data_IF_144438918688
#
_entry.id   IF_144438918688
#
_cell.length_a   1.000
_cell.length_b   1.000
_cell.length_c   1.000
_cell.angle_alpha   90.00
_cell.angle_beta   90.00
_cell.angle_gamma   90.00
#
_symmetry.space_group_name_H-M   'P 1'
#
loop_
_entity.id
_entity.type
_entity.pdbx_description
1 polymer ?
#
# COMPACT_ATOMS: atom_id res chain seq x y z
N UNK A 1 2.89 17.75 7.58
CA UNK A 1 2.99 16.64 6.76
C UNK A 1 1.76 16.01 6.00
N UNK A 2 1.79 15.63 4.53
CA UNK A 2 0.53 15.44 3.83
C UNK A 2 -0.35 14.34 4.34
N UNK A 3 -1.68 14.48 4.71
CA UNK A 3 -2.43 12.58 4.86
C UNK A 3 -3.01 12.56 4.19
N UNK A 4 -3.39 11.51 3.85
CA UNK A 4 -4.90 11.06 2.61
C UNK A 4 -5.20 9.47 3.43
N UNK A 5 -5.79 8.92 2.72
CA UNK A 5 -6.51 7.99 3.18
C UNK A 5 -6.81 6.63 2.30
N UNK A 6 -6.39 5.05 2.65
CA UNK A 6 -6.54 4.37 1.92
C UNK A 6 -7.47 3.29 2.18
N UNK A 7 -7.77 3.03 0.88
CA UNK A 7 -9.04 1.69 0.80
C UNK A 7 -8.19 0.54 -0.18
N UNK A 8 -8.77 -0.73 0.60
CA UNK A 8 -8.77 -2.24 -0.15
C UNK A 8 -9.81 -2.29 -0.85
N UNK A 9 -11.02 -1.62 -0.53
CA UNK A 9 -12.19 -2.03 -1.71
C UNK A 9 -12.16 -3.91 -1.18
N UNK A 10 -12.40 -4.29 0.26
CA UNK A 10 -12.54 -5.31 1.06
C UNK A 10 -13.76 -5.79 1.11
N UNK A 11 -14.49 -6.55 0.38
CA UNK A 11 -15.52 -7.19 0.77
C UNK A 11 -15.91 -8.28 1.49
N UNK A 12 -14.90 -8.82 2.23
CA UNK A 12 -15.30 -9.53 3.11
C UNK A 12 -16.17 -10.72 3.86
N UNK A 13 -17.29 -9.40 3.99
CA UNK A 13 -18.88 -9.65 4.38
C UNK A 13 -19.72 -10.26 3.26
N UNK A 14 -19.66 -10.24 1.90
CA UNK A 14 -20.30 -10.27 0.97
C UNK A 14 -21.21 -9.62 0.45
N UNK A 15 -21.23 -8.34 1.09
CA UNK A 15 -22.22 -7.62 0.66
C UNK A 15 -22.12 -7.47 -0.88
N UNK A 16 -24.08 -7.11 -1.14
CA UNK A 16 -23.97 -7.46 -2.90
C UNK A 16 -22.96 -6.23 -3.61
N UNK A 17 -22.37 -6.40 -4.30
CA UNK A 17 -21.27 -5.43 -5.02
C UNK A 17 -21.74 -4.04 -5.34
N UNK A 18 -22.96 -4.09 -5.87
CA UNK A 18 -23.66 -2.11 -6.06
C UNK A 18 -23.80 -2.19 -4.79
N UNK A 19 -24.09 -2.27 -3.06
CA UNK A 19 -24.17 -1.66 -2.21
C UNK A 19 -22.64 -1.50 -1.64
N UNK A 20 -21.83 -1.98 -1.61
CA UNK A 20 -20.78 -2.02 -1.12
C UNK A 20 -20.10 -1.18 -1.78
N UNK A 21 -19.62 -0.83 -3.00
CA UNK A 21 -19.37 -0.39 -4.16
C UNK A 21 -19.62 1.19 -3.70
N UNK A 22 -20.74 1.67 -3.11
CA UNK A 22 -21.71 2.96 -2.91
C UNK A 22 -21.23 2.84 -1.54
N UNK A 23 -21.24 2.19 -0.74
CA UNK A 23 -20.61 2.19 0.88
C UNK A 23 -19.18 3.38 0.59
N UNK A 24 -18.14 1.90 -0.13
CA UNK A 24 -17.11 2.70 -0.11
C UNK A 24 -16.87 4.12 -0.71
N UNK A 25 -17.72 4.56 -2.11
CA UNK A 25 -17.22 5.68 -3.11
C UNK A 25 -17.64 6.45 -1.41
N UNK A 26 -19.19 6.72 -1.20
CA UNK A 26 -19.41 7.31 0.05
C UNK A 26 -18.04 7.94 1.41
N UNK A 27 -17.83 6.58 1.67
CA UNK A 27 -16.48 6.66 2.65
C UNK A 27 -15.39 7.54 2.39
N UNK A 28 -14.73 7.35 1.02
CA UNK A 28 -13.81 8.13 0.34
C UNK A 28 -14.07 9.69 0.36
N UNK A 29 -15.52 9.95 -0.31
CA UNK A 29 -16.19 11.36 -0.71
C UNK A 29 -15.92 11.90 0.78
N UNK A 30 -16.94 11.58 1.98
CA UNK A 30 -16.52 11.94 2.65
C UNK A 30 -15.36 12.03 3.85
N UNK A 31 -14.40 11.54 3.18
CA UNK A 31 -12.55 11.55 3.52
C UNK A 31 -12.46 13.18 2.93
N UNK A 32 -12.46 12.82 1.70
CA UNK A 32 -12.17 14.23 1.08
C UNK A 32 -12.81 15.36 1.36
N UNK A 33 -14.27 15.74 1.56
CA UNK A 33 -14.91 16.53 2.94
C UNK A 33 -14.84 16.91 3.98
N UNK A 34 -14.05 16.16 4.37
CA UNK A 34 -13.33 16.40 5.64
C UNK A 34 -12.07 16.42 5.69
N UNK A 35 -11.60 16.94 4.82
CA UNK A 35 -9.99 17.06 4.51
C UNK A 35 -8.98 16.35 4.72
N UNK A 36 -9.21 15.09 3.76
CA UNK A 36 -7.69 14.82 3.61
C UNK A 36 -7.31 14.43 2.29
N UNK A 37 -6.25 14.78 2.05
CA UNK A 37 -5.46 15.21 1.06
C UNK A 37 -5.25 14.34 0.05
N UNK A 38 -5.42 12.98 0.00
CA UNK A 38 -5.34 11.90 -1.30
C UNK A 38 -6.01 11.17 -0.77
N UNK A 39 -6.44 10.08 -1.63
CA UNK A 39 -7.57 8.84 -1.99
C UNK A 39 -6.81 8.01 -2.46
N UNK A 40 -6.23 7.20 -1.63
CA UNK A 40 -5.72 5.72 -2.36
C UNK A 40 -6.26 4.35 -2.49
N UNK A 41 -5.95 3.39 -3.87
CA UNK A 41 -6.88 2.49 -4.29
C UNK A 41 -5.83 1.73 -4.46
N UNK A 42 -6.16 0.03 -4.19
CA UNK A 42 -5.45 -1.35 -4.11
C UNK A 42 -6.35 -1.70 -5.79
N UNK A 43 -5.42 -2.57 -6.44
CA UNK A 43 -6.03 -3.25 -7.00
C UNK A 43 -6.07 -4.79 -7.24
N UNK A 44 -6.79 -5.63 -7.42
CA UNK A 44 -6.81 -6.84 -7.12
C UNK A 44 -8.14 -7.65 -8.11
N UNK A 45 -7.94 -8.91 -8.21
CA UNK A 45 -9.09 -9.28 -9.15
C UNK A 45 -9.56 -10.85 -8.29
N UNK A 46 -10.86 -11.40 -9.21
CA UNK A 46 -11.21 -12.47 -8.87
C UNK A 46 -11.87 -12.92 -7.37
N UNK A 47 -11.60 -12.14 -6.22
CA UNK A 47 -11.60 -12.32 -5.15
C UNK A 47 -12.34 -11.17 -3.87
N UNK A 48 -12.86 -11.64 -3.39
CA UNK A 48 -13.58 -10.66 -1.86
C UNK A 48 -12.58 -10.09 -1.56
N UNK A 49 -11.15 -10.50 -1.42
CA UNK A 49 -9.91 -9.59 -1.04
C UNK A 49 -10.18 -8.45 -1.04
N UNK A 50 -10.28 -7.57 -2.72
CA UNK A 50 -10.29 -6.48 -2.82
C UNK A 50 -11.14 -6.77 -4.08
N UNK A 51 -12.48 -5.99 -4.08
CA UNK A 51 -13.31 -6.16 -5.62
C UNK A 51 -13.04 -4.54 -6.61
N UNK A 52 -11.45 -4.28 -6.03
CA UNK A 52 -11.33 -2.94 -7.12
C UNK A 52 -10.07 -3.77 -8.36
N UNK A 53 -11.04 -4.04 -9.27
CA UNK A 53 -10.24 -4.68 -10.17
C UNK A 53 -9.46 -3.34 -11.77
N UNK A 54 -9.90 -2.79 -11.39
CA UNK A 54 -9.23 -1.02 -11.97
C UNK A 54 -9.30 0.18 -11.17
N UNK A 55 -8.48 0.46 -10.33
CA UNK A 55 -8.45 1.58 -9.36
C UNK A 55 -8.46 2.82 -10.15
N UNK A 56 -7.49 2.61 -11.58
CA UNK A 56 -7.33 3.80 -12.30
C UNK A 56 -9.15 4.44 -12.51
N UNK A 57 -9.96 3.76 -12.88
CA UNK A 57 -11.32 3.85 -13.10
C UNK A 57 -12.49 4.75 -12.35
N UNK A 58 -12.14 3.73 -10.86
CA UNK A 58 -12.73 4.63 -9.60
C UNK A 58 -11.80 6.10 -9.36
N UNK A 59 -10.26 6.04 -9.27
CA UNK A 59 -10.32 7.36 -9.12
C UNK A 59 -10.59 8.57 -9.97
N UNK A 60 -10.63 7.88 -11.36
CA UNK A 60 -11.28 8.78 -12.60
C UNK A 60 -12.58 9.55 -12.17
N UNK A 61 -13.72 8.17 -11.70
CA UNK A 61 -14.75 8.76 -10.90
C UNK A 61 -14.98 9.94 -9.83
N UNK A 62 -13.19 9.70 -9.24
CA UNK A 62 -13.48 10.47 -7.79
C UNK A 62 -12.74 11.93 -8.23
N UNK A 63 -12.38 11.69 -9.37
CA UNK A 63 -11.70 12.93 -9.61
C UNK A 63 -12.93 14.42 -10.13
N UNK A 64 -13.75 13.85 -10.83
CA UNK A 64 -15.10 14.46 -11.04
C UNK A 64 -15.55 15.18 -9.75
N UNK A 65 -15.26 14.65 -8.62
CA UNK A 65 -16.28 14.45 -7.00
C UNK A 65 -15.64 15.20 -5.77
N UNK A 66 -14.25 15.21 -6.15
CA UNK A 66 -13.24 15.79 -5.20
C UNK A 66 -12.92 17.31 -5.50
N UNK A 67 -12.60 17.75 -4.34
CA UNK A 67 -11.82 18.65 -4.55
C UNK A 67 -10.66 18.91 -5.16
N UNK A 68 -9.84 20.13 -5.76
CA UNK A 68 -8.96 20.19 -6.14
C UNK A 68 -7.62 20.27 -5.51
N UNK A 69 -7.54 20.16 -4.35
CA UNK A 69 -6.78 19.66 -3.48
C UNK A 69 -6.65 18.42 -2.93
N UNK A 70 -7.56 17.43 -3.16
CA UNK A 70 -7.51 16.01 -2.92
C UNK A 70 -7.02 15.25 -4.16
N UNK A 71 -5.50 14.68 -3.96
CA UNK A 71 -4.54 13.71 -4.58
C UNK A 71 -5.85 12.23 -5.03
N UNK A 72 -4.93 11.55 -5.73
CA UNK A 72 -5.35 10.54 -6.27
C UNK A 72 -4.47 9.15 -6.89
N UNK A 73 -4.55 8.57 -5.64
CA UNK A 73 -3.41 7.31 -5.84
C UNK A 73 -3.51 6.03 -5.92
N UNK A 74 -3.01 5.16 -6.48
CA UNK A 74 -3.17 3.94 -7.03
C UNK A 74 -1.85 3.21 -5.60
N UNK A 75 -2.40 2.75 -5.01
CA UNK A 75 -1.85 1.49 -4.23
C UNK A 75 -1.68 0.02 -3.85
N UNK A 76 -1.89 -0.54 -5.02
CA UNK A 76 -0.82 -0.18 -6.64
C UNK A 76 -1.97 -0.39 -7.87
N UNK A 77 -0.98 -0.01 -9.11
CA UNK A 77 -1.74 -0.55 -9.88
C UNK A 77 -0.86 -1.81 -10.45
N UNK A 78 -1.51 -2.82 -10.69
CA UNK A 78 -0.05 -4.07 -10.90
C UNK A 78 -0.61 -4.22 -12.61
N UNK A 79 1.76 -4.16 -12.37
CA UNK A 79 1.58 -3.83 -14.15
C UNK A 79 1.52 -4.70 -14.95
N UNK A 80 2.16 -6.02 -14.58
CA UNK A 80 2.60 -7.18 -15.20
C UNK A 80 0.82 -7.42 -15.87
N UNK A 81 -0.09 -7.29 -15.44
CA UNK A 81 -1.63 -7.57 -16.16
C UNK A 81 -1.74 -6.28 -17.35
N UNK A 82 -0.83 -5.46 -17.39
CA UNK A 82 -1.82 -4.56 -18.64
C UNK A 82 -0.81 -4.78 -19.99
N UNK A 83 -1.59 -3.91 -20.68
CA UNK A 83 -0.51 -3.66 -21.62
C UNK A 83 -0.40 -2.03 -21.24
N UNK A 84 1.19 -2.35 -22.17
CA UNK A 84 1.85 -0.84 -21.72
C UNK A 84 1.63 0.52 -22.17
N UNK A 85 0.70 0.31 -23.25
CA UNK A 85 0.22 1.84 -24.14
C UNK A 85 -1.24 1.94 -23.54
N UNK A 86 -2.08 1.02 -23.19
CA UNK A 86 -3.41 1.19 -22.42
C UNK A 86 -3.04 1.51 -21.11
N UNK A 87 -1.99 1.46 -20.27
CA UNK A 87 -1.70 1.71 -18.96
C UNK A 87 -0.92 3.42 -19.01
N UNK A 88 -0.26 3.55 -20.29
CA UNK A 88 0.12 4.91 -20.39
C UNK A 88 -0.93 5.88 -20.63
N UNK A 89 -1.92 5.66 -21.33
CA UNK A 89 -3.07 6.11 -22.18
C UNK A 89 -4.15 6.56 -20.74
N UNK A 90 -4.34 5.38 -19.37
CA UNK A 90 -5.25 5.38 -18.91
C UNK A 90 -4.82 6.51 -17.70
N UNK A 91 -3.29 6.15 -17.27
CA UNK A 91 -2.82 6.85 -16.40
C UNK A 91 -2.91 8.72 -17.07
N UNK A 92 -2.56 8.66 -18.22
CA UNK A 92 -2.70 10.21 -19.00
C UNK A 92 -4.08 10.60 -18.74
N UNK A 93 -5.24 9.75 -19.10
CA UNK A 93 -6.59 10.23 -18.84
C UNK A 93 -6.72 10.78 -17.24
N UNK A 94 -6.56 10.07 -16.24
CA UNK A 94 -6.51 10.28 -15.16
C UNK A 94 -5.78 11.27 -14.90
N UNK A 95 -4.77 11.74 -15.28
CA UNK A 95 -3.83 13.45 -15.02
C UNK A 95 -4.60 13.93 -15.29
N UNK A 96 -5.51 14.25 -16.88
CA UNK A 96 -6.27 15.03 -17.40
C UNK A 96 -7.10 14.96 -16.82
N UNK A 97 -8.11 14.55 -16.21
CA UNK A 97 -9.42 14.57 -15.95
C UNK A 97 -9.48 15.52 -14.05
N UNK A 98 -7.72 15.06 -13.64
CA UNK A 98 -7.94 15.44 -12.28
C UNK A 98 -7.42 16.37 -12.66
N UNK A 99 -6.86 17.48 -13.24
CA UNK A 99 -5.88 18.47 -13.55
C UNK A 99 -4.70 18.46 -12.95
N UNK A 100 -3.88 16.58 -13.16
CA UNK A 100 -2.79 16.54 -12.61
C UNK A 100 -2.61 16.47 -11.20
N UNK A 101 -3.07 15.57 -10.67
CA UNK A 101 -3.75 15.38 -9.35
C UNK A 101 -3.39 14.01 -8.96
N UNK A 102 -2.78 13.07 -9.80
CA UNK A 102 -2.69 11.67 -10.20
C UNK A 102 -1.70 11.07 -9.13
N UNK A 103 -1.22 10.14 -8.56
CA UNK A 103 -0.12 9.62 -7.65
C UNK A 103 0.29 8.25 -8.21
N UNK A 104 0.89 7.45 -9.05
CA UNK A 104 1.11 6.42 -9.12
C UNK A 104 2.03 5.72 -8.45
N UNK A 105 1.51 4.60 -8.05
CA UNK A 105 1.77 3.27 -7.49
C UNK A 105 1.96 2.43 -8.54
N UNK A 106 2.95 1.66 -8.39
CA UNK A 106 3.44 0.47 -9.47
C UNK A 106 3.32 -0.71 -8.28
N UNK A 107 2.99 -2.12 -8.93
CA UNK A 107 3.38 -3.12 -8.14
C UNK A 107 3.29 -4.40 -8.92
N UNK A 108 4.11 -5.40 -8.51
CA UNK A 108 4.33 -6.58 -9.62
C UNK A 108 3.10 -7.50 -9.88
N UNK A 109 2.05 -7.36 -8.34
CA UNK A 109 1.33 -8.90 -8.03
C UNK A 109 1.93 -9.82 -7.31
N UNK A 110 1.05 -10.73 -7.04
CA UNK A 110 1.79 -11.43 -6.11
C UNK A 110 0.87 -12.54 -6.35
N UNK A 111 -0.79 -12.78 -6.39
CA UNK A 111 -1.92 -13.70 -6.51
C UNK A 111 -1.92 -14.56 -7.60
N UNK A 112 -1.66 -15.94 -7.51
CA UNK A 112 -1.21 -16.82 -8.64
C UNK A 112 -2.59 -16.85 -9.14
N UNK A 113 -3.79 -17.09 -8.66
CA UNK A 113 -5.00 -17.02 -9.48
C UNK A 113 -5.23 -15.89 -9.89
N UNK A 114 -4.69 -14.75 -10.06
CA UNK A 114 -4.87 -13.38 -10.43
C UNK A 114 -4.20 -13.68 -12.01
N UNK A 115 -2.63 -14.29 -11.78
CA UNK A 115 -1.88 -14.37 -13.11
C UNK A 115 -2.70 -15.29 -13.75
N UNK A 116 -3.08 -16.47 -13.58
CA UNK A 116 -4.21 -17.64 -14.20
C UNK A 116 -5.55 -16.87 -14.70
N UNK A 117 -6.16 -16.10 -13.62
CA UNK A 117 -7.38 -16.13 -14.21
C UNK A 117 -6.91 -14.36 -15.56
N UNK A 118 -5.78 -13.60 -15.72
CA UNK A 118 -5.52 -13.07 -16.55
C UNK A 118 -4.82 -13.66 -17.57
N UNK A 119 -4.27 -14.64 -17.27
CA UNK A 119 -3.58 -15.58 -18.53
C UNK A 119 -2.20 -14.85 -18.76
N UNK A 120 -1.33 -14.71 -17.34
CA UNK A 120 -0.22 -14.33 -17.32
C UNK A 120 0.43 -15.06 -16.82
N UNK A 121 1.84 -15.64 -17.30
CA UNK A 121 2.67 -16.37 -16.76
C UNK A 121 3.68 -15.54 -15.46
N UNK A 122 3.31 -16.14 -13.69
CA UNK A 122 3.92 -15.48 -13.26
C UNK A 122 5.47 -15.52 -13.07
N UNK A 123 5.83 -16.35 -13.72
CA UNK A 123 7.52 -16.40 -14.06
C UNK A 123 7.92 -15.10 -15.03
N UNK A 124 7.24 -14.58 -15.64
CA UNK A 124 7.55 -13.61 -16.26
C UNK A 124 7.25 -12.08 -15.35
N UNK A 125 6.87 -11.83 -14.36
CA UNK A 125 6.18 -11.00 -13.44
C UNK A 125 7.50 -9.72 -13.67
N UNK A 126 8.25 -10.77 -13.49
CA UNK A 126 9.71 -9.07 -12.63
C UNK A 126 10.27 -8.72 -14.16
N UNK A 127 9.85 -9.77 -15.34
CA UNK A 127 10.47 -9.20 -16.85
C UNK A 127 9.53 -7.89 -17.20
N UNK A 128 8.44 -8.37 -17.34
CA UNK A 128 7.22 -7.96 -17.78
C UNK A 128 6.69 -6.16 -17.25
N UNK A 129 7.42 -6.25 -15.42
CA UNK A 129 7.30 -5.27 -14.84
C UNK A 129 9.04 -4.02 -15.54
N UNK A 130 10.05 -4.93 -15.29
CA UNK A 130 10.77 -4.14 -15.72
C UNK A 130 10.91 -4.13 -17.06
N UNK A 131 10.10 -4.08 -18.31
CA UNK A 131 10.06 -3.84 -19.43
C UNK A 131 8.81 -2.17 -19.49
N UNK A 132 7.86 -3.03 -18.68
CA UNK A 132 6.46 -1.96 -18.76
C UNK A 132 6.64 -0.95 -18.21
N UNK A 133 7.47 -1.06 -16.87
CA UNK A 133 7.50 0.23 -16.38
C UNK A 133 8.34 1.65 -16.92
N UNK A 134 9.32 1.00 -17.75
CA UNK A 134 10.77 2.32 -18.41
C UNK A 134 9.33 2.43 -20.00
N UNK A 135 8.97 1.55 -20.58
CA UNK A 135 8.20 1.61 -21.47
C UNK A 135 7.10 3.45 -21.31
N UNK A 136 6.40 2.79 -20.11
CA UNK A 136 5.50 4.01 -19.72
C UNK A 136 5.80 4.86 -19.21
N UNK A 137 7.29 5.16 -18.17
CA UNK A 137 7.29 6.42 -17.85
C UNK A 137 8.42 7.04 -18.73
N UNK A 138 9.00 6.59 -19.66
CA UNK A 138 9.88 7.12 -21.06
C UNK A 138 8.56 7.99 -21.99
N UNK A 139 7.05 7.38 -22.16
CA UNK A 139 6.33 7.72 -23.00
C UNK A 139 5.50 8.94 -21.85
N UNK A 140 5.65 9.25 -20.72
CA UNK A 140 5.36 10.26 -20.64
C UNK A 140 6.43 11.90 -20.41
N UNK A 141 7.06 11.15 -20.42
CA UNK A 141 8.56 12.22 -21.05
C UNK A 141 8.32 12.62 -22.10
N UNK A 142 8.67 11.78 -23.03
CA UNK A 142 8.56 12.15 -24.64
C UNK A 142 7.63 11.90 -25.26
N UNK A 143 6.02 11.23 -25.12
CA UNK A 143 5.40 11.61 -25.48
C UNK A 143 5.21 10.00 -27.08
N UNK A 144 5.80 9.27 -26.84
CA UNK A 144 5.90 8.25 -27.31
C UNK A 144 6.10 7.21 -26.62
N UNK A 145 5.91 6.18 -27.26
CA UNK A 145 5.58 4.82 -26.44
C UNK A 145 6.37 3.60 -27.64
N UNK A 146 7.41 2.79 -26.81
CA UNK A 146 8.08 1.61 -28.07
C UNK A 146 9.22 0.99 -27.14
N UNK A 147 9.56 -0.03 -27.62
CA UNK A 147 10.88 -0.88 -27.04
C UNK A 147 9.58 -2.19 -26.72
N UNK A 148 10.46 -2.66 -25.66
CA UNK A 148 10.93 -3.91 -24.90
C UNK A 148 11.18 -5.21 -25.91
N UNK A 149 11.33 -6.16 -25.18
CA UNK A 149 11.63 -7.86 -25.59
C UNK A 149 10.87 -8.40 -26.07
N UNK A 150 9.47 -8.09 -25.29
CA UNK A 150 7.65 -9.15 -25.02
C UNK A 150 7.12 -8.86 -26.01
N UNK A 151 6.93 -7.25 -25.78
CA UNK A 151 5.55 -6.39 -26.66
C UNK A 151 6.50 -6.16 -28.14
N UNK A 152 7.11 -6.03 -28.27
CA UNK A 152 8.20 -5.25 -29.75
C UNK A 152 7.24 -4.30 -29.40
N UNK A 153 7.03 -3.28 -28.79
CA UNK A 153 6.20 -2.16 -29.79
C UNK A 153 6.88 -1.66 -30.20
N UNK A 154 5.85 -0.98 -31.16
CA UNK A 154 6.45 -0.26 -32.50
C UNK A 154 6.54 1.54 -31.85
N UNK A 155 7.45 2.22 -32.21
CA UNK A 155 6.77 3.71 -31.64
C UNK A 155 5.50 4.45 -32.32
N UNK A 156 5.31 4.77 -31.06
CA UNK A 156 3.50 4.88 -31.42
C UNK A 156 3.22 6.66 -30.35
N UNK A 157 2.55 7.63 -30.61
CA UNK A 157 2.45 8.92 -29.88
C UNK A 157 1.34 8.37 -29.08
N UNK A 158 1.23 8.45 -27.55
CA UNK A 158 0.29 8.60 -27.29
C UNK A 158 -0.58 9.46 -27.06
N UNK A 159 -1.69 9.29 -26.24
CA UNK A 159 -2.45 10.40 -26.64
C UNK A 159 -3.63 9.86 -25.48
N UNK A 160 -4.12 10.87 -24.79
CA UNK A 160 -3.27 11.79 -24.37
C UNK A 160 -1.74 11.56 -24.00
N UNK A 161 -1.25 13.25 -23.56
CA UNK A 161 0.27 13.04 -23.06
C UNK A 161 0.08 13.52 -21.83
N UNK A 162 0.49 13.06 -20.78
CA UNK A 162 0.25 13.93 -19.04
C UNK A 162 -0.27 14.98 -19.11
N UNK A 163 -0.96 15.61 -18.55
CA UNK A 163 -1.28 16.91 -18.30
C UNK A 163 -0.17 17.49 -17.43
N UNK A 164 0.84 17.35 -16.47
CA UNK A 164 2.08 17.30 -15.72
C UNK A 164 3.01 16.46 -16.06
N UNK A 165 4.41 16.82 -15.79
CA UNK A 165 4.71 15.59 -15.25
C UNK A 165 4.71 14.43 -14.30
N UNK A 166 5.07 13.36 -14.66
CA UNK A 166 5.15 12.22 -13.48
C UNK A 166 5.92 12.46 -12.20
N UNK A 167 7.08 13.14 -13.31
CA UNK A 167 8.67 12.23 -12.23
C UNK A 167 8.04 13.34 -10.84
N UNK A 168 8.44 12.00 -9.90
CA UNK A 168 8.40 12.92 -8.48
C UNK A 168 7.10 12.05 -7.73
N UNK A 169 5.80 11.64 -8.98
CA UNK A 169 4.77 10.96 -8.64
C UNK A 169 4.59 9.42 -8.95
N UNK A 170 5.62 9.06 -8.98
CA UNK A 170 5.45 7.54 -9.09
C UNK A 170 6.48 6.74 -8.10
N UNK A 171 5.59 5.96 -7.77
CA UNK A 171 5.81 5.12 -6.75
C UNK A 171 5.62 3.40 -6.67
N UNK A 172 6.67 2.72 -5.87
CA UNK A 172 6.64 1.48 -6.20
C UNK A 172 6.73 0.64 -4.99
N UNK A 173 5.32 -0.20 -4.52
CA UNK A 173 5.57 -1.48 -3.66
C UNK A 173 6.10 -2.37 -3.66
N UNK A 174 7.80 -2.58 -2.97
CA UNK A 174 8.73 -3.22 -3.49
C UNK A 174 8.89 -3.14 -2.01
N UNK A 175 9.49 -4.36 -1.56
CA UNK A 175 9.49 -4.78 -0.10
C UNK A 175 11.61 -5.87 -0.10
N UNK A 176 11.87 -6.42 -1.39
CA UNK A 176 13.14 -7.07 -1.18
C UNK A 176 13.64 -6.28 -1.66
N UNK A 177 14.96 -6.53 -1.28
CA UNK A 177 16.28 -5.75 -2.05
C UNK A 177 16.37 -5.60 -3.36
N UNK A 178 16.12 -6.61 -4.18
CA UNK A 178 16.20 -6.61 -5.27
C UNK A 178 15.09 -5.81 -6.19
N UNK A 179 13.89 -5.87 -5.48
CA UNK A 179 12.56 -5.23 -6.01
C UNK A 179 13.22 -3.53 -5.84
N UNK A 180 13.68 -2.84 -4.60
CA UNK A 180 14.11 -1.53 -4.12
C UNK A 180 15.19 -1.39 -5.22
N UNK A 181 15.79 -2.19 -5.79
CA UNK A 181 17.45 -1.68 -6.60
C UNK A 181 16.80 -1.14 -7.77
N UNK A 182 15.60 -2.24 -8.31
CA UNK A 182 14.83 -2.06 -9.41
C UNK A 182 14.15 -0.62 -9.22
N UNK A 183 13.30 -0.45 -8.52
CA UNK A 183 12.86 0.94 -8.10
C UNK A 183 13.45 2.27 -8.60
N UNK A 184 14.35 1.83 -7.48
CA UNK A 184 15.69 3.11 -7.56
C UNK A 184 15.58 3.35 -8.98
N UNK A 185 16.68 2.21 -9.65
CA UNK A 185 17.08 2.54 -11.32
C UNK A 185 15.68 3.32 -12.03
N UNK A 186 14.58 2.74 -11.75
CA UNK A 186 13.52 3.47 -12.46
C UNK A 186 12.78 4.66 -12.28
N UNK A 187 13.73 5.08 -11.00
CA UNK A 187 13.44 6.61 -10.51
C UNK A 187 12.02 7.12 -10.07
N UNK A 188 11.48 5.52 -9.33
CA UNK A 188 10.20 5.49 -8.80
C UNK A 188 10.60 5.65 -7.20
N UNK A 189 9.66 6.83 -6.52
CA UNK A 189 9.96 6.45 -5.07
C UNK A 189 9.14 4.95 -4.18
N UNK A 190 9.27 5.25 -3.15
CA UNK A 190 8.49 3.42 -2.48
C UNK A 190 7.33 4.36 -1.59
N UNK A 191 6.26 3.11 -1.50
CA UNK A 191 5.50 2.82 -0.94
C UNK A 191 5.52 2.27 0.04
N UNK A 192 5.72 2.54 1.80
CA UNK A 192 5.37 1.04 2.61
C UNK A 192 3.96 1.28 3.02
N UNK A 193 3.98 -0.69 2.57
CA UNK A 193 2.43 -0.88 3.06
C UNK A 193 2.69 -1.51 4.65
N UNK A 194 2.14 -1.04 5.81
CA UNK A 194 2.31 -1.00 6.61
C UNK A 194 1.58 -2.32 7.89
N UNK A 195 1.83 -3.33 6.56
CA UNK A 195 1.05 -4.52 7.61
C UNK A 195 2.12 -5.42 7.46
N UNK A 196 2.50 -6.29 8.11
CA UNK A 196 3.02 -7.57 8.45
C UNK A 196 2.55 -8.40 7.17
N UNK A 197 3.03 -8.50 5.65
CA UNK A 197 3.06 -9.27 5.16
C UNK A 197 4.31 -10.73 5.59
N UNK A 198 3.85 -11.54 5.92
CA UNK A 198 4.78 -12.95 6.51
C UNK A 198 5.62 -13.28 6.14
N UNK A 199 7.24 -12.57 6.00
CA UNK A 199 8.63 -12.69 5.58
C UNK A 199 9.21 -13.54 6.77
N UNK A 200 9.70 -14.61 6.03
CA UNK A 200 10.31 -15.93 6.44
C UNK A 200 10.95 -15.59 7.82
N UNK A 201 10.33 -15.86 8.81
CA UNK A 201 10.90 -15.90 10.25
C UNK A 201 12.35 -16.53 10.42
N UNK A 202 13.48 -16.12 11.12
CA UNK A 202 14.28 -17.26 11.62
C UNK A 202 13.97 -18.36 12.39
N UNK A 203 14.11 -19.52 12.49
CA UNK A 203 13.82 -20.39 13.25
C UNK A 203 14.03 -20.07 14.50
N UNK A 204 12.79 -19.77 15.33
CA UNK A 204 12.59 -19.74 16.93
C UNK A 204 14.16 -20.48 17.11
N UNK A 205 14.86 -20.02 18.03
CA UNK A 205 15.66 -21.32 18.94
C UNK A 205 14.76 -21.78 19.89
N UNK A 206 15.04 -23.35 20.07
CA UNK A 206 13.19 -24.46 20.54
C UNK A 206 13.63 -23.57 21.90
N UNK A 207 14.06 -23.12 22.52
CA UNK A 207 13.84 -22.81 24.06
C UNK A 207 12.93 -21.66 24.21
N UNK A 208 12.08 -21.13 23.15
CA UNK A 208 11.30 -20.25 23.00
C UNK A 208 9.47 -20.66 23.06
N UNK A 209 9.21 -22.29 22.81
CA UNK A 209 8.26 -22.97 22.70
C UNK A 209 7.53 -22.83 24.30
N UNK A 210 7.10 -21.72 24.76
CA UNK A 210 5.86 -21.90 25.39
C UNK A 210 4.27 -22.18 24.80
N UNK A 211 3.89 -23.05 25.57
CA UNK A 211 3.07 -23.62 25.04
C UNK A 211 1.85 -22.54 24.53
N UNK A 212 0.95 -22.68 22.99
CA UNK A 212 0.12 -21.82 22.68
C UNK A 212 -0.88 -21.50 23.37
N UNK A 213 -1.43 -20.97 23.94
CA UNK A 213 -2.65 -20.41 24.52
C UNK A 213 -3.56 -20.42 23.61
N UNK A 214 -4.95 -20.76 23.31
CA UNK A 214 -5.87 -20.62 22.70
C UNK A 214 -6.15 -19.31 22.33
N UNK A 215 -6.28 -18.82 21.71
CA UNK A 215 -7.18 -17.55 21.52
C UNK A 215 -8.28 -17.29 22.58
N UNK A 216 -8.19 -16.63 23.89
CA UNK A 216 -9.23 -16.01 24.27
C UNK A 216 -9.14 -14.77 23.95
N UNK A 217 -10.81 -14.46 23.85
CA UNK A 217 -10.92 -12.62 23.43
C UNK A 217 -10.20 -12.39 24.97
N UNK A 218 -8.60 -11.07 24.88
CA UNK A 218 -8.27 -11.07 25.84
C UNK A 218 -9.52 -9.79 26.70
N UNK A 219 -9.29 -10.03 28.14
CA UNK A 219 -10.10 -9.06 29.00
C UNK A 219 -9.87 -7.48 28.73
N UNK A 220 -10.99 -6.72 27.79
CA UNK A 220 -10.45 -5.52 27.41
C UNK A 220 -9.64 -4.02 28.58
N UNK A 221 -9.98 -4.68 29.93
CA UNK A 221 -9.36 -3.98 30.76
C UNK A 221 -8.11 -4.29 31.37
N UNK A 222 -7.71 -5.31 30.57
CA UNK A 222 -6.00 -6.13 30.87
C UNK A 222 -5.00 -5.02 30.23
N UNK A 223 -5.61 -4.07 29.54
CA UNK A 223 -4.56 -3.11 28.83
C UNK A 223 -4.64 -1.42 29.43
N UNK A 224 -5.27 -1.59 30.86
CA UNK A 224 -5.13 0.00 31.61
C UNK A 224 -4.32 0.43 31.25
N UNK A 225 -2.65 -0.11 31.53
CA UNK A 225 -1.57 0.58 32.00
C UNK A 225 -0.42 -0.40 31.37
N UNK A 226 -0.17 0.26 30.29
CA UNK A 226 0.72 -0.39 29.34
C UNK A 226 1.71 1.51 29.11
N UNK A 227 2.29 1.48 29.98
CA UNK A 227 3.22 2.74 29.66
C UNK A 227 4.14 2.14 28.54
N UNK A 228 4.62 2.42 27.68
CA UNK A 228 5.73 2.42 26.40
C UNK A 228 6.07 0.80 25.82
N UNK A 229 4.62 0.35 25.54
CA UNK A 229 4.62 -0.27 24.21
C UNK A 229 5.58 0.19 23.31
N UNK A 230 6.92 -0.36 23.28
CA UNK A 230 7.40 -0.20 21.71
C UNK A 230 7.07 -0.62 20.90
N UNK A 231 7.12 0.58 19.94
CA UNK A 231 6.79 -0.08 18.29
C UNK A 231 7.18 -1.51 17.95
N UNK A 232 6.46 -2.58 17.77
CA UNK A 232 6.51 -3.58 16.98
C UNK A 232 7.81 -3.23 15.96
N UNK A 233 9.11 -3.85 16.28
CA UNK A 233 9.87 -4.50 14.83
C UNK A 233 8.78 -4.40 13.32
N UNK A 234 9.72 -3.84 12.77
CA UNK A 234 9.15 -3.66 11.34
C UNK A 234 8.53 -4.30 10.77
N UNK A 235 7.17 -4.23 10.52
CA UNK A 235 5.93 -5.08 10.42
C UNK A 235 5.93 -4.83 8.66
N UNK A 236 7.26 -5.03 7.72
CA UNK A 236 6.76 -4.94 6.42
C UNK A 236 6.86 -6.46 5.54
N UNK A 237 7.11 -7.53 6.93
CA UNK A 237 7.67 -8.80 6.37
C UNK A 237 9.28 -9.19 6.03
N UNK A 238 10.33 -7.60 6.09
CA UNK A 238 11.18 -7.90 6.28
C UNK A 238 11.94 -7.55 7.63
N UNK A 239 12.90 -8.77 7.58
CA UNK A 239 13.40 -8.78 9.40
C UNK A 239 14.35 -7.36 8.81
N UNK A 240 14.44 -6.72 10.59
CA UNK A 240 14.83 -5.25 10.68
C UNK A 240 16.14 -5.20 10.23
N UNK A 241 17.01 -6.21 9.78
CA UNK A 241 18.41 -6.09 9.12
C UNK A 241 17.97 -6.02 7.82
N UNK A 242 17.44 -6.68 7.46
CA UNK A 242 17.10 -6.85 5.91
C UNK A 242 16.20 -5.67 5.30
N UNK A 243 15.04 -5.15 6.61
CA UNK A 243 14.30 -3.90 5.96
C UNK A 243 15.43 -2.53 5.72
N UNK A 244 16.96 -2.31 6.85
CA UNK A 244 17.33 -1.30 6.31
C UNK A 244 18.27 -1.50 5.26
N UNK A 245 18.98 -3.00 4.86
CA UNK A 245 19.88 -3.44 3.88
C UNK A 245 18.66 -3.37 2.83
N UNK A 246 17.44 -3.38 2.63
CA UNK A 246 17.02 -3.07 1.16
C UNK A 246 16.74 -1.49 1.13
N UNK A 247 16.12 -0.49 2.25
CA UNK A 247 16.38 0.65 2.11
C UNK A 247 17.75 1.08 1.48
N UNK A 248 19.00 0.87 1.95
CA UNK A 248 20.52 1.19 1.68
C UNK A 248 20.29 1.11 0.16
N UNK A 249 20.07 -0.16 0.33
CA UNK A 249 20.11 -1.02 -1.63
C UNK A 249 19.80 0.03 -2.73
N UNK A 250 18.34 0.83 -2.31
CA UNK A 250 17.58 1.86 -2.87
C UNK A 250 18.41 2.96 -2.67
N UNK A 251 19.08 3.57 -2.06
CA UNK A 251 19.46 4.77 -1.83
C UNK A 251 20.55 4.54 -2.67
N UNK A 252 21.23 3.54 -2.65
CA UNK A 252 23.05 3.26 -3.19
C UNK A 252 22.61 3.62 -4.61
N UNK A 253 21.72 2.41 -5.53
CA UNK A 253 20.72 2.74 -6.57
C UNK A 253 20.91 3.87 -7.11
N UNK A 254 19.95 4.64 -6.22
CA UNK A 254 19.42 5.76 -6.42
C UNK A 254 20.45 6.49 -6.82
N UNK A 255 21.29 6.86 -6.55
CA UNK A 255 22.33 8.10 -6.16
C UNK A 255 23.40 6.97 -8.05
N UNK A 256 23.28 6.15 -7.92
CA UNK A 256 24.24 5.91 -9.17
C UNK A 256 23.14 5.71 -10.57
N UNK A 257 21.86 5.72 -10.44
CA UNK A 257 21.03 6.09 -11.38
C UNK A 257 20.50 6.94 -11.70
N UNK A 258 20.83 8.10 -10.68
CA UNK A 258 19.79 9.74 -10.56
C UNK A 258 20.98 10.26 -9.94
N UNK A 259 22.12 10.86 -10.30
CA UNK A 259 23.39 11.82 -9.86
C UNK A 259 22.99 12.66 -9.60
N UNK A 260 22.76 13.71 -8.36
CA UNK A 260 22.96 14.92 -8.60
C UNK A 260 20.84 15.06 -8.32
N UNK A 261 20.30 14.07 -8.23
CA UNK A 261 18.66 14.18 -8.16
C UNK A 261 18.26 13.53 -6.83
N UNK A 262 17.61 14.78 -5.96
CA UNK A 262 17.15 14.58 -4.59
C UNK A 262 15.86 12.81 -4.40
N UNK A 263 16.48 12.09 -3.82
CA UNK A 263 15.70 10.98 -3.65
C UNK A 263 14.16 10.86 -3.28
N UNK A 264 13.18 10.27 -4.23
CA UNK A 264 11.97 10.58 -3.87
C UNK A 264 11.43 10.15 -2.65
N UNK A 265 10.72 11.47 -1.58
CA UNK A 265 10.72 10.71 -0.19
C UNK A 265 9.77 9.49 -0.15
N UNK A 266 9.36 8.95 0.84
CA UNK A 266 8.49 7.66 0.76
C UNK A 266 6.91 8.26 1.25
N UNK A 267 6.01 7.29 0.87
CA UNK A 267 4.81 6.71 1.43
C UNK A 267 4.13 5.99 2.20
N UNK A 268 3.91 6.26 3.53
CA UNK A 268 4.03 5.38 4.87
C UNK A 268 2.12 5.19 4.48
N UNK A 269 1.57 3.67 5.21
CA UNK A 269 0.35 3.23 5.23
C UNK A 269 0.21 2.47 5.71
N UNK A 270 -0.82 1.97 6.59
CA UNK A 270 -1.25 1.69 8.08
C UNK A 270 -2.10 1.22 8.25
N UNK A 271 -2.83 0.21 8.75
CA UNK A 271 -4.34 0.48 9.12
C UNK A 271 -4.03 0.38 10.72
N UNK A 272 -5.53 1.25 11.12
CA UNK A 272 -5.80 2.13 12.01
C UNK A 272 -7.12 1.69 12.60
N UNK A 273 -7.30 0.59 13.78
CA UNK A 273 -8.59 1.25 14.30
C UNK A 273 -8.46 2.34 15.72
N UNK A 274 -9.63 3.55 15.17
CA UNK A 274 -9.72 4.39 16.27
C UNK A 274 -11.55 4.53 16.20
N UNK A 275 -11.44 4.80 17.83
CA UNK A 275 -12.99 5.44 18.11
C UNK A 275 -12.51 6.14 19.20
N UNK A 276 -13.51 6.55 19.75
CA UNK A 276 -12.99 7.92 21.20
C UNK A 276 -13.28 6.91 22.43
N UNK A 277 -14.06 5.77 22.20
CA UNK A 277 -13.82 4.25 22.99
C UNK A 277 -12.72 3.52 22.73
N UNK A 278 -11.92 3.56 23.73
CA UNK A 278 -10.31 2.44 23.18
C UNK A 278 -11.18 0.69 23.78
N UNK A 279 -11.84 0.74 24.45
CA UNK A 279 -12.71 -0.74 24.44
C UNK A 279 -13.50 -1.26 22.78
N UNK A 280 -13.97 -0.27 21.61
CA UNK A 280 -14.73 0.18 20.97
C UNK A 280 -13.41 -0.43 19.55
N UNK A 281 -12.20 0.45 19.87
CA UNK A 281 -11.44 0.85 18.98
C UNK A 281 -10.54 -0.89 18.99
N UNK A 282 -10.40 -1.42 19.62
CA UNK A 282 -9.68 -2.46 20.37
C UNK A 282 -10.57 -3.41 19.82
N UNK A 283 -11.99 -3.80 20.11
CA UNK A 283 -13.30 -4.49 19.43
C UNK A 283 -13.27 -4.87 18.06
N UNK A 284 -13.06 -3.85 17.46
CA UNK A 284 -13.03 -3.67 15.97
C UNK A 284 -12.06 -4.06 15.48
N UNK A 285 -10.55 -3.77 15.92
CA UNK A 285 -8.78 -4.41 15.74
C UNK A 285 -9.05 -6.23 16.08
N UNK A 286 -9.73 -6.72 16.77
CA UNK A 286 -9.69 -7.84 17.34
C UNK A 286 -10.35 -8.80 16.02
N UNK A 287 -11.30 -8.01 16.04
CA UNK A 287 -12.23 -9.15 14.65
C UNK A 287 -11.82 -8.56 13.50
N UNK A 288 -11.52 -7.24 12.86
CA UNK A 288 -11.16 -6.42 11.63
C UNK A 288 -9.68 -7.07 10.77
N UNK A 289 -8.60 -6.51 11.97
CA UNK A 289 -7.30 -6.81 11.69
C UNK A 289 -7.07 -8.47 11.44
N UNK A 290 -7.89 -9.55 12.05
CA UNK A 290 -7.34 -10.55 11.98
C UNK A 290 -8.12 -11.28 10.65
N UNK A 291 -9.13 -10.99 10.52
CA UNK A 291 -10.18 -11.12 9.21
C UNK A 291 -9.65 -10.46 8.14
N UNK A 292 -8.88 -9.29 8.03
CA UNK A 292 -7.90 -8.52 7.19
C UNK A 292 -6.57 -9.86 6.89
N UNK A 293 -6.21 -10.49 7.73
CA UNK A 293 -5.09 -11.02 7.45
C UNK A 293 -5.57 -12.41 7.20
N UNK A 294 -6.29 -13.14 7.89
CA UNK A 294 -6.55 -14.59 6.86
C UNK A 294 -7.18 -14.44 5.71
N UNK A 295 -8.26 -13.46 5.35
CA UNK A 295 -8.44 -13.21 3.66
C UNK A 295 -7.20 -12.92 2.56
N UNK A 296 -5.68 -12.18 3.27
CA UNK A 296 -4.71 -11.91 2.64
C UNK A 296 -4.25 -13.13 2.40
N UNK A 297 -4.09 -13.99 3.57
CA UNK A 297 -3.61 -15.85 3.45
C UNK A 297 -4.35 -16.59 2.47
N UNK A 298 -5.61 -16.35 2.62
CA UNK A 298 -6.19 -17.03 1.57
C UNK A 298 -6.61 -16.65 0.31
N UNK A 299 -6.06 -15.20 -0.39
CA UNK A 299 -6.00 -14.49 -1.55
C UNK A 299 -4.52 -14.85 -2.27
N UNK A 300 -3.57 -14.75 -1.09
CA UNK A 300 -1.76 -15.15 -1.43
C UNK A 300 -1.81 -16.57 -1.55
N UNK A 301 -2.85 -17.15 -1.47
CA UNK A 301 -2.45 -19.26 -1.15
C UNK A 301 -1.30 -19.41 -0.22
N UNK A 302 -1.27 -18.77 1.09
CA UNK A 302 0.38 -18.42 1.70
C UNK A 302 0.37 -20.15 2.70
N UNK A 303 -0.61 -20.81 2.82
CA UNK A 303 -0.78 -21.89 3.12
C UNK A 303 -0.25 -22.95 2.32
N UNK A 304 0.36 -22.46 0.55
CA UNK A 304 0.69 -23.54 0.07
C UNK A 304 2.76 -23.18 -0.74
N UNK A 305 2.89 -24.02 -1.04
CA UNK A 305 4.11 -24.16 -1.12
C UNK A 305 4.56 -23.28 -3.03
N UNK A 306 3.46 -22.96 -3.25
CA UNK A 306 3.88 -22.80 -4.81
C UNK A 306 4.26 -21.49 -5.31
N UNK A 307 4.74 -20.29 -4.40
CA UNK A 307 5.47 -19.07 -4.48
C UNK A 307 7.36 -19.90 -4.62
N UNK A 308 6.97 -20.96 -3.54
CA UNK A 308 8.75 -21.16 -4.22
C UNK A 308 9.60 -21.84 -5.31
N UNK A 309 8.67 -21.91 -6.56
CA UNK A 309 8.84 -22.72 -7.96
C UNK A 309 8.43 -21.24 -8.37
N UNK A 310 8.26 -20.21 -8.16
CA UNK A 310 7.81 -19.23 -9.12
C UNK A 310 9.20 -18.05 -9.13
N UNK A 311 9.79 -18.04 -10.82
CA UNK A 311 11.05 -16.82 -11.00
C UNK A 311 10.47 -15.46 -10.01
N UNK A 312 11.37 -14.89 -8.95
CA UNK A 312 11.02 -13.15 -8.73
C UNK A 312 10.69 -13.53 -7.86
N UNK A 313 10.14 -14.48 -6.89
CA UNK A 313 9.18 -14.79 -5.60
C UNK A 313 9.91 -15.51 -4.47
N UNK A 314 11.32 -15.77 -5.23
CA UNK A 314 12.27 -16.76 -4.19
C UNK A 314 12.00 -16.35 -2.36
N UNK A 315 11.89 -14.68 -2.33
CA UNK A 315 11.77 -14.58 -0.55
C UNK A 315 10.29 -15.20 -0.25
N UNK A 316 9.73 -15.90 -0.70
CA UNK A 316 8.29 -16.55 -0.45
C UNK A 316 8.47 -18.41 -0.31
N UNK A 317 9.95 -18.12 -0.75
CA UNK A 317 9.99 -19.99 -1.04
C UNK A 317 9.91 -20.31 0.40
N UNK A 318 9.97 -20.28 1.73
CA UNK A 318 10.35 -20.58 2.97
C UNK A 318 8.87 -20.20 3.46
N UNK A 319 7.61 -19.57 2.66
CA UNK A 319 6.58 -19.28 3.56
C UNK A 319 5.72 -20.38 3.02
N UNK A 320 4.97 -21.43 4.18
CA UNK A 320 3.92 -22.45 3.73
C UNK A 320 3.33 -22.30 4.99
N UNK A 321 2.17 -21.76 5.49
CA UNK A 321 1.89 -21.57 6.51
C UNK A 321 0.85 -22.62 7.01
N UNK A 322 1.03 -23.31 8.36
CA UNK A 322 0.04 -23.95 8.65
C UNK A 322 -0.89 -23.04 9.43
N UNK A 323 -2.03 -24.35 9.40
CA UNK A 323 -3.15 -23.31 10.13
C UNK A 323 -3.02 -22.68 11.51
N UNK A 324 -2.18 -23.36 12.56
CA UNK A 324 -1.44 -22.53 13.84
C UNK A 324 -0.46 -21.26 13.51
N UNK A 325 -0.34 -21.40 12.30
CA UNK A 325 0.76 -20.39 11.91
C UNK A 325 0.30 -19.14 11.85
N UNK A 326 -1.28 -19.29 11.00
CA UNK A 326 -2.35 -18.32 10.40
C UNK A 326 -2.89 -18.04 11.65
N UNK A 327 -2.95 -18.39 12.55
CA UNK A 327 -3.78 -18.28 13.84
C UNK A 327 -2.89 -17.08 14.99
N UNK A 328 -1.57 -17.60 14.80
CA UNK A 328 -0.67 -16.84 15.76
C UNK A 328 -0.11 -15.53 14.82
N UNK A 329 -0.31 -15.36 13.58
CA UNK A 329 0.11 -14.21 12.74
C UNK A 329 -0.96 -13.50 13.01
N UNK A 330 -2.10 -13.97 12.72
CA UNK A 330 -3.60 -12.91 12.77
C UNK A 330 -3.51 -12.29 14.38
N UNK A 331 -3.55 -13.22 15.33
CA UNK A 331 -3.20 -12.43 16.95
C UNK A 331 -2.12 -11.49 16.55
N UNK A 332 -0.99 -11.79 15.95
CA UNK A 332 0.37 -10.57 15.67
C UNK A 332 -0.08 -9.52 15.33
N UNK A 333 -1.14 -9.52 13.95
CA UNK A 333 -1.41 -8.46 13.36
C UNK A 333 -2.61 -7.35 14.09
N UNK A 334 -2.75 -8.35 15.45
CA UNK A 334 -3.96 -7.22 16.30
C UNK A 334 -3.02 -6.96 17.20
N UNK A 335 -2.13 -7.73 17.64
CA UNK A 335 -1.26 -6.88 18.85
C UNK A 335 -0.20 -5.99 18.05
N UNK A 336 -0.31 -5.60 16.81
CA UNK A 336 0.66 -4.88 16.21
C UNK A 336 0.06 -3.60 15.63
N UNK A 337 -1.07 -3.33 15.10
CA UNK A 337 -1.95 -2.50 14.89
C UNK A 337 -2.11 -1.51 15.33
N UNK A 338 -2.07 -0.32 14.59
CA UNK A 338 -2.16 0.84 15.46
C UNK A 338 -3.58 0.92 15.94
N UNK A 339 -4.10 0.81 16.96
CA UNK A 339 -5.46 1.35 17.53
C UNK A 339 -5.85 1.53 19.08
N UNK A 340 -6.53 2.41 19.42
CA UNK A 340 -7.25 3.36 20.42
C UNK A 340 -7.91 4.06 20.55
N UNK A 341 -7.69 4.94 21.22
CA UNK A 341 -8.34 5.99 21.25
C UNK A 341 -7.21 7.64 20.52
N UNK A 342 -8.17 8.81 20.06
CA UNK A 342 -7.30 9.49 19.22
C UNK A 342 -5.67 9.85 19.53
N UNK A 343 -5.62 10.09 21.03
CA UNK A 343 -4.40 10.35 21.44
C UNK A 343 -3.29 9.26 21.59
N UNK A 344 -3.61 8.14 21.87
CA UNK A 344 -3.31 7.05 21.23
C UNK A 344 -2.53 6.69 19.90
N UNK A 345 -3.41 6.77 19.13
CA UNK A 345 -3.56 6.71 17.31
C UNK A 345 -2.41 7.48 17.23
N UNK A 346 -2.46 8.76 16.97
CA UNK A 346 -1.67 9.89 17.00
C UNK A 346 0.12 9.67 17.78
N UNK A 347 0.22 9.20 19.21
CA UNK A 347 1.65 8.46 19.59
C UNK A 347 2.07 7.23 18.82
N UNK A 348 1.24 6.64 18.10
CA UNK A 348 1.70 5.60 17.46
C UNK A 348 2.13 5.94 16.26
N UNK A 349 1.25 6.67 15.43
CA UNK A 349 1.36 7.33 13.90
C UNK A 349 2.67 8.02 13.87
N UNK A 350 2.92 8.92 15.37
CA UNK A 350 4.09 9.93 15.28
C UNK A 350 5.56 9.26 15.21
N UNK A 351 5.73 7.75 16.08
CA UNK A 351 6.72 6.67 16.11
C UNK A 351 6.79 6.27 14.54
N UNK A 352 5.88 6.06 13.75
CA UNK A 352 5.83 5.34 12.48
C UNK A 352 6.67 6.27 11.59
N UNK A 353 6.13 7.95 11.87
CA UNK A 353 6.30 9.30 10.96
C UNK A 353 7.99 9.07 11.24
N UNK A 354 8.69 9.05 12.57
CA UNK A 354 10.05 9.62 12.80
C UNK A 354 11.08 8.05 12.08
N UNK A 355 10.10 6.42 12.23
CA UNK A 355 10.89 5.24 11.92
C UNK A 355 11.21 5.74 10.35
N UNK A 356 9.83 5.93 9.48
CA UNK A 356 9.94 5.73 8.22
C UNK A 356 10.25 7.24 7.44
N UNK A 357 10.27 8.57 7.80
CA UNK A 357 10.32 9.89 7.31
C UNK A 357 9.64 10.01 6.16
N UNK A 358 8.21 9.64 6.05
CA UNK A 358 7.38 9.71 4.72
C UNK A 358 7.41 11.47 4.32
N UNK A 359 7.50 11.64 3.27
CA UNK A 359 6.55 13.04 2.95
C UNK A 359 5.09 12.73 2.81
N UNK A 360 4.22 11.63 3.37
CA UNK A 360 2.93 11.25 3.53
C UNK A 360 2.42 10.35 3.44
N UNK A 361 1.63 10.33 5.28
CA UNK A 361 1.14 9.13 5.72
C UNK A 361 -0.80 8.63 4.96
N UNK A 362 -0.88 7.35 5.09
CA UNK A 362 -1.60 7.22 4.41
C UNK A 362 -2.56 6.23 5.13
N UNK A 363 -3.20 6.30 6.43
CA UNK A 363 -3.93 5.21 6.81
C UNK A 363 -5.05 4.69 6.37
N UNK A 364 -5.11 3.33 6.79
CA UNK A 364 -6.58 2.83 6.26
C UNK A 364 -7.21 3.02 7.50
N UNK A 365 -8.37 3.42 7.95
CA UNK A 365 -8.69 4.08 8.95
C UNK A 365 -10.31 3.03 9.15
N UNK A 366 -10.55 2.24 8.19
CA UNK A 366 -11.58 1.26 8.52
C UNK A 366 -11.04 0.06 7.05
N UNK A 367 -11.76 -1.35 7.57
CA UNK A 367 -10.96 -2.25 6.66
C UNK A 367 -12.28 -3.40 6.48
N UNK A 368 -12.22 -4.47 5.27
CA UNK A 368 -12.66 -5.06 4.98
C UNK A 368 -13.59 -5.99 6.61
N UNK A 369 -14.90 -6.17 5.84
CA UNK A 369 -16.10 -6.37 6.40
C UNK A 369 -16.50 -5.85 7.54
N UNK A 370 -15.95 -4.29 8.33
CA UNK A 370 -16.30 -3.37 9.18
C UNK A 370 -17.85 -2.79 8.77
N UNK A 371 -18.90 -2.69 9.44
CA UNK A 371 -20.12 -2.10 9.45
C UNK A 371 -19.92 -0.91 8.54
N UNK A 372 -20.57 -0.16 7.64
CA UNK A 372 -20.50 1.21 6.78
C UNK A 372 -20.53 2.06 8.18
N UNK A 373 -21.22 2.04 9.16
CA UNK A 373 -21.29 2.57 10.09
C UNK A 373 -20.41 3.05 11.54
N UNK A 374 -19.70 2.00 11.16
CA UNK A 374 -18.29 1.61 11.90
C UNK A 374 -16.83 2.71 11.26
N UNK A 375 -17.28 2.21 9.86
CA UNK A 375 -16.10 2.86 8.80
C UNK A 375 -16.38 4.70 8.83
N UNK A 376 -17.72 4.79 8.70
CA UNK A 376 -17.80 6.06 8.58
C UNK A 376 -17.71 6.70 9.81
N UNK A 377 -18.07 6.19 11.01
CA UNK A 377 -17.57 6.77 12.43
C UNK A 377 -16.12 7.11 12.97
N UNK A 378 -15.26 6.13 12.25
CA UNK A 378 -13.74 5.93 12.42
C UNK A 378 -12.86 6.94 11.43
N UNK A 379 -13.80 7.01 10.06
CA UNK A 379 -13.56 8.42 9.39
C UNK A 379 -13.49 10.00 10.24
N UNK A 380 -14.70 9.75 10.45
CA UNK A 380 -15.09 11.12 11.14
C UNK A 380 -14.15 11.31 12.73
N UNK A 381 -13.67 10.49 13.43
CA UNK A 381 -13.00 10.65 14.99
C UNK A 381 -11.93 10.77 14.52
N UNK A 382 -11.20 10.12 13.43
CA UNK A 382 -9.90 10.34 12.60
C UNK A 382 -9.62 11.89 12.32
N UNK A 383 -10.28 12.15 11.12
CA UNK A 383 -10.91 13.83 11.01
C UNK A 383 -10.63 15.10 12.31
N UNK A 384 -11.96 14.68 13.36
CA UNK A 384 -11.89 15.66 13.86
C UNK A 384 -10.64 15.69 14.69
N UNK A 385 -9.94 14.58 15.41
CA UNK A 385 -9.00 14.67 16.47
C UNK A 385 -7.63 14.40 15.98
N UNK A 386 -7.27 14.03 14.99
CA UNK A 386 -5.95 13.45 14.72
C UNK A 386 -5.64 14.07 12.81
N UNK A 387 -6.47 14.02 12.61
CA UNK A 387 -6.09 15.57 11.39
C UNK A 387 -5.31 16.51 10.51
N UNK A 388 -5.82 17.13 11.65
CA UNK A 388 -5.11 18.55 11.68
C UNK A 388 -3.55 18.38 12.33
N UNK A 389 -3.61 18.05 13.67
CA UNK A 389 -2.38 17.27 14.10
C UNK A 389 -1.20 16.53 13.15
N UNK A 390 -1.73 16.12 12.64
CA UNK A 390 -0.96 15.20 11.56
C UNK A 390 -0.41 15.95 10.44
N UNK A 391 -1.23 17.21 9.96
CA UNK A 391 -0.57 17.94 8.85
C UNK A 391 -0.04 18.91 9.51
N UNK A 392 0.66 19.06 10.98
CA UNK A 392 0.94 19.85 11.39
C UNK A 392 2.47 19.81 11.18
N UNK A 393 2.44 18.05 11.65
CA UNK A 393 4.09 17.81 11.61
C UNK A 393 5.32 17.66 10.34
N UNK A 394 6.21 17.55 10.86
CA UNK A 394 7.19 18.03 10.26
C UNK A 394 7.45 16.68 9.17
N UNK A 395 7.63 16.89 7.99
CA UNK A 395 7.34 15.29 6.77
C UNK A 395 9.07 15.46 6.22
N UNK A 396 9.44 14.54 5.41
CA UNK A 396 10.50 14.59 4.79
C UNK A 396 9.55 15.35 2.91
N UNK A 397 10.39 15.97 2.16
CA UNK A 397 10.57 17.04 1.32
C UNK A 397 9.23 16.30 0.56
N UNK A 398 8.41 17.56 0.23
CA UNK A 398 7.00 17.20 -0.54
C UNK A 398 7.82 17.16 -2.77
N UNK A 399 7.61 15.71 -2.66
CA UNK A 399 7.99 15.80 -4.23
C UNK A 399 7.34 15.63 -5.33
N UNK A 400 5.92 15.26 -4.74
CA UNK A 400 4.43 15.21 -5.97
C UNK A 400 4.40 16.43 -6.76
N UNK A 401 4.66 17.93 -6.15
CA UNK A 401 4.65 19.23 -7.24
C UNK A 401 6.07 19.62 -7.31
N UNK A 402 6.79 18.86 -7.41
CA UNK A 402 8.36 19.96 -7.45
C UNK A 402 8.72 19.26 -8.73
N UNK A 403 9.52 20.23 -9.24
CA UNK A 403 10.37 19.65 -10.40
C UNK A 403 11.30 18.83 -9.66
N UNK A 404 11.63 17.74 -9.86
CA UNK A 404 12.67 16.95 -8.95
C UNK A 404 13.99 17.70 -8.84
N UNK A 405 14.27 19.07 -7.95
CA UNK A 405 15.45 19.52 -8.03
C UNK A 405 16.99 19.17 -7.71
N UNK A 406 17.48 19.96 -9.05
CA UNK A 406 19.17 19.19 -8.93
C UNK A 406 19.26 19.54 -7.27
N UNK A 407 20.20 18.95 -7.26
CA UNK A 407 20.55 19.24 -5.29
C UNK A 407 21.49 19.98 -5.95
N UNK A 408 21.53 21.23 -5.00
CA UNK A 408 22.28 21.91 -5.28
C UNK A 408 23.92 21.34 -4.20
N UNK A 409 24.44 21.78 -5.71
CA UNK A 409 25.96 20.85 -4.74
C UNK A 409 27.21 21.59 -3.76
#
# INVERSE_FOLDING_TARGET
>A
MHVGIASGFANHTNVPDRQFIREEMTQLLLAAELGFESIWMTEHHFSNYSISPNPLQYLTWLAGRTGPNVRLGTQVVVVPWRDPVRLAEEIAVLDHVSDGRAIIGFGRGLARMEYEGLRVDQNLARQLFDEIVPMVTNAFETGYIEGGEIFKQPRRAIRPRPFKSLKGRMFCAAGSPASMVSAAKLGLGRLYLGQPMVGGGEKRSDEAKGPARPFQPQDPTAHKDVPGQKLPPRTDGIEPANAQSAEDAWLEAWREHHPGVTPVSPFASNLVFIDESADKAMELCCVYAANTFRAAVKNYELTSSHHGGVKGYEAYKNITMTEEDVENAAANVVATSIVGTPQTVLGMLDEVRKARQPQGMMPHVYTGGMPHEDCMNSIRVFAKHCLKEMQSWPSAPWTVDGELSQAAE
#
